data_IF_427410898032
#
_entry.id   IF_427410898032
#
_cell.length_a   1.000
_cell.length_b   1.000
_cell.length_c   1.000
_cell.angle_alpha   90.00
_cell.angle_beta   90.00
_cell.angle_gamma   90.00
#
_symmetry.space_group_name_H-M   'P 1'
#
loop_
_entity.id
_entity.type
_entity.pdbx_description
1 polymer ?
#
# COMPACT_ATOMS: atom_id res chain seq x y z
N UNK A 1 -9.03 10.20 -10.22
CA UNK A 1 -7.86 10.94 -9.38
C UNK A 1 -7.30 10.12 -8.76
N UNK A 2 -6.03 10.20 -9.31
CA UNK A 2 -4.84 9.24 -8.39
C UNK A 2 -4.36 10.18 -7.15
N UNK A 3 -5.42 9.02 -5.91
CA UNK A 3 -5.16 9.37 -4.55
C UNK A 3 -3.56 9.12 -3.66
N UNK A 4 -2.66 10.22 -4.24
CA UNK A 4 -1.90 10.41 -3.55
C UNK A 4 -1.83 11.09 -2.44
N UNK A 5 -1.02 10.05 -1.09
CA UNK A 5 -1.18 10.38 -0.15
C UNK A 5 0.20 11.31 0.27
N UNK A 6 0.34 12.23 1.12
CA UNK A 6 0.74 13.12 1.07
C UNK A 6 0.91 13.62 2.49
N UNK A 7 1.74 12.78 3.14
CA UNK A 7 2.17 12.63 4.57
C UNK A 7 0.26 13.39 5.83
N UNK A 8 -1.05 13.23 5.07
CA UNK A 8 -1.99 13.07 5.64
C UNK A 8 -2.27 12.20 6.32
N UNK A 9 -1.87 10.95 6.27
CA UNK A 9 -2.14 9.64 7.10
C UNK A 9 -1.67 10.13 8.35
N UNK A 10 -1.39 10.75 8.84
CA UNK A 10 -0.79 10.91 10.25
C UNK A 10 -2.41 11.27 11.36
N UNK A 11 -3.23 11.92 10.73
CA UNK A 11 -4.55 12.70 11.87
C UNK A 11 -5.09 10.96 11.03
N UNK A 12 -5.46 10.06 10.45
CA UNK A 12 -6.49 9.09 10.19
C UNK A 12 -5.96 7.79 10.47
N UNK A 13 -4.83 7.34 11.20
CA UNK A 13 -4.01 6.32 11.24
C UNK A 13 -3.55 6.34 12.78
N UNK A 14 -3.50 7.93 13.84
CA UNK A 14 -3.53 8.54 14.96
C UNK A 14 -1.96 8.08 15.58
N UNK A 15 -0.92 7.78 14.55
CA UNK A 15 0.19 7.50 14.62
C UNK A 15 0.83 8.57 14.48
N UNK A 16 2.40 8.88 15.02
CA UNK A 16 3.40 9.88 14.75
C UNK A 16 3.85 9.81 13.69
N UNK A 17 4.04 11.28 12.58
CA UNK A 17 4.54 11.08 11.44
C UNK A 17 5.89 10.63 11.47
N UNK A 18 7.12 10.20 12.35
CA UNK A 18 8.16 9.21 12.22
C UNK A 18 7.51 7.74 11.88
N UNK A 19 6.84 7.21 12.85
CA UNK A 19 5.77 6.48 12.13
C UNK A 19 5.41 5.53 11.45
N UNK A 20 4.63 6.17 11.03
CA UNK A 20 4.11 6.45 9.64
C UNK A 20 4.80 6.67 8.26
N UNK A 21 6.32 7.70 8.59
CA UNK A 21 7.04 7.23 7.49
C UNK A 21 7.83 6.05 7.11
N UNK A 22 8.26 5.76 8.16
CA UNK A 22 8.74 4.16 8.33
C UNK A 22 7.89 3.24 7.92
N UNK A 23 6.61 3.40 7.81
CA UNK A 23 5.71 2.25 7.73
C UNK A 23 5.77 2.44 6.16
N UNK A 24 5.54 3.39 5.54
CA UNK A 24 5.45 4.25 4.13
C UNK A 24 6.55 3.93 3.21
N UNK A 25 7.75 3.60 4.07
CA UNK A 25 8.85 3.49 3.13
C UNK A 25 9.32 2.02 2.80
N UNK A 26 8.93 1.18 4.11
CA UNK A 26 8.54 -0.57 4.42
C UNK A 26 7.75 -0.59 2.84
N UNK A 27 6.51 -0.51 2.98
CA UNK A 27 5.88 -0.84 2.06
C UNK A 27 6.02 -0.51 0.65
N UNK A 28 6.77 0.54 0.59
CA UNK A 28 7.26 1.39 -0.77
C UNK A 28 8.46 0.39 -1.41
N UNK A 29 9.09 0.27 -0.33
CA UNK A 29 10.16 -0.90 -0.84
C UNK A 29 9.93 -2.39 -1.11
N UNK A 30 8.35 -2.72 -0.36
CA UNK A 30 7.90 -4.31 -0.72
C UNK A 30 7.16 -3.81 -2.43
N UNK A 31 7.57 -2.69 -2.84
CA UNK A 31 6.77 -2.25 -4.06
C UNK A 31 5.10 -2.03 -4.12
N UNK A 32 4.46 -1.94 -3.04
CA UNK A 32 3.05 -1.92 -3.38
C UNK A 32 2.89 -0.33 -3.37
N UNK A 33 3.01 0.61 -2.96
CA UNK A 33 3.57 1.83 -2.88
C UNK A 33 4.23 2.60 -4.43
N UNK A 34 3.89 3.88 -4.86
CA UNK A 34 4.96 4.45 -6.02
C UNK A 34 5.35 6.02 -5.03
N UNK A 35 6.32 6.03 -4.56
CA UNK A 35 6.82 7.14 -4.11
C UNK A 35 7.17 7.72 -5.28
N UNK A 36 6.46 9.46 -5.64
CA UNK A 36 6.96 10.39 -6.08
C UNK A 36 7.37 11.74 -5.07
N UNK A 37 8.78 12.42 -5.42
CA UNK A 37 8.98 13.85 -5.16
C UNK A 37 8.13 15.27 -5.19
N UNK A 38 7.55 15.47 -4.37
CA UNK A 38 6.71 16.50 -4.79
C UNK A 38 7.49 17.91 -3.55
N UNK A 39 8.17 18.47 -4.00
CA UNK A 39 9.05 19.91 -3.39
C UNK A 39 10.25 18.65 -2.42
N UNK A 40 10.03 19.27 -1.38
CA UNK A 40 10.76 18.63 -0.06
C UNK A 40 9.89 17.11 0.43
N UNK A 41 8.65 17.26 0.26
CA UNK A 41 7.98 15.89 0.82
C UNK A 41 7.81 14.71 -0.26
N UNK A 42 7.76 13.31 0.06
CA UNK A 42 7.50 12.46 -0.62
C UNK A 42 6.22 12.13 -0.56
N UNK A 43 5.27 11.93 -1.50
CA UNK A 43 3.75 11.81 -1.35
C UNK A 43 4.06 10.37 -2.08
N UNK A 44 3.01 9.05 -1.35
CA UNK A 44 3.09 7.70 -2.05
C UNK A 44 1.79 7.74 -2.43
N UNK A 45 1.79 7.16 -3.87
CA UNK A 45 0.57 6.67 -4.49
C UNK A 45 0.34 4.92 -4.39
N UNK A 46 -1.04 4.61 -5.08
CA UNK A 46 -0.84 2.81 -4.44
C UNK A 46 -0.55 2.15 -6.03
N UNK A 47 0.47 1.27 -5.81
CA UNK A 47 0.63 1.08 -7.25
C UNK A 47 -0.65 -0.41 -7.07
N UNK A 48 -1.35 0.59 -8.24
CA UNK A 48 -3.13 -0.15 -8.56
C UNK A 48 -2.33 -1.52 -9.45
N UNK A 49 -1.44 -1.39 -10.04
CA UNK A 49 -1.16 -3.12 -10.70
C UNK A 49 -0.65 -4.06 -10.15
N UNK A 50 0.23 -3.80 -9.48
CA UNK A 50 0.39 -4.80 -7.99
C UNK A 50 -0.56 -5.31 -7.24
N UNK A 51 -1.19 -4.08 -6.54
CA UNK A 51 -2.63 -4.47 -5.71
C UNK A 51 -3.58 -5.69 -6.54
N UNK A 52 -3.66 -5.12 -8.10
CA UNK A 52 -4.72 -5.97 -8.81
C UNK A 52 -4.09 -7.65 -8.95
N UNK A 53 -2.88 -7.34 -8.94
CA UNK A 53 -1.65 -9.00 -9.11
C UNK A 53 -1.89 -9.67 -8.04
N UNK A 54 -1.64 -8.93 -6.44
CA UNK A 54 -1.98 -9.69 -5.50
C UNK A 54 -4.02 -10.21 -5.38
N UNK A 55 -4.32 -8.85 -5.31
CA UNK A 55 -5.71 -9.33 -5.15
C UNK A 55 -6.04 -10.92 -6.17
N UNK A 56 -5.78 -11.04 -7.40
CA UNK A 56 -5.50 -12.35 -8.15
C UNK A 56 -5.33 -13.24 -7.61
N UNK A 57 -4.55 -13.23 -7.09
CA UNK A 57 -3.51 -14.22 -5.86
C UNK A 57 -3.93 -14.59 -5.52
N UNK A 58 -4.78 -13.77 -4.06
CA UNK A 58 -5.24 -14.16 -3.24
C UNK A 58 -6.79 -14.47 -3.74
N UNK A 59 -6.89 -14.24 -4.32
CA UNK A 59 -8.49 -14.59 -4.95
C UNK A 59 -8.17 -15.98 -5.00
N UNK A 60 -7.15 -16.34 -5.90
CA UNK A 60 -7.13 -18.00 -6.55
C UNK A 60 -6.60 -18.48 -5.49
N UNK A 61 -6.11 -18.43 -4.47
CA UNK A 61 -5.53 -19.25 -3.12
C UNK A 61 -7.09 -19.24 -2.33
N UNK A 62 -7.95 -18.21 -2.31
CA UNK A 62 -9.26 -18.28 -1.37
C UNK A 62 -10.23 -19.30 -1.89
N UNK A 63 -10.08 -19.41 -3.31
CA UNK A 63 -11.10 -20.32 -3.73
C UNK A 63 -10.84 -21.39 -4.19
N UNK A 64 -8.87 -22.13 -3.86
CA UNK A 64 -8.47 -23.13 -3.95
C UNK A 64 -8.45 -23.54 -2.66
N UNK A 65 -8.19 -22.97 -1.38
CA UNK A 65 -8.82 -23.05 0.05
C UNK A 65 -10.12 -23.56 -0.13
N UNK A 66 -11.20 -22.76 -0.53
CA UNK A 66 -12.75 -23.13 -0.64
C UNK A 66 -12.66 -24.63 -1.09
N UNK A 67 -12.29 -25.15 -2.46
CA UNK A 67 -12.27 -26.16 -2.83
C UNK A 67 -11.55 -27.33 -2.61
N UNK A 68 -10.67 -27.27 -1.77
CA UNK A 68 -9.53 -28.11 -0.74
C UNK A 68 -10.09 -27.99 0.89
N UNK A 69 -11.58 -27.53 0.94
CA UNK A 69 -12.03 -27.61 2.37
C UNK A 69 -12.50 -28.82 2.61
N UNK A 70 -12.21 -29.81 3.16
CA UNK A 70 -12.49 -31.50 3.32
C UNK A 70 -12.98 -31.94 2.30
#
# INVERSE_FOLDING_TARGET
>A
QDACICNDLVDEIGLAQPTISQHLKVINEAGLLKGSFEGKSICYCLNIERFNYFQKKLNSFFKQTKLNCC
#
